data_IF_003355111581
#
_entry.id   IF_003355111581
#
_cell.length_a   1.000
_cell.length_b   1.000
_cell.length_c   1.000
_cell.angle_alpha   90.00
_cell.angle_beta   90.00
_cell.angle_gamma   90.00
#
_symmetry.space_group_name_H-M   'P 1'
#
loop_
_entity.id
_entity.type
_entity.pdbx_description
1 polymer ?
#
# COMPACT_ATOMS: atom_id res chain seq x y z
N UNK A 1 11.44 -2.70 4.17
CA UNK A 1 10.69 -2.54 3.07
C UNK A 1 10.85 -1.06 2.69
N UNK A 2 10.50 -0.96 1.36
CA UNK A 2 11.07 0.46 0.19
C UNK A 2 11.33 1.60 1.15
N UNK A 3 10.46 2.10 2.07
CA UNK A 3 10.61 3.84 2.73
C UNK A 3 11.05 3.76 3.83
N UNK A 4 11.14 2.27 4.33
CA UNK A 4 11.01 2.21 6.06
C UNK A 4 10.47 2.23 6.86
N UNK A 5 9.47 2.66 6.55
CA UNK A 5 8.14 3.46 7.28
C UNK A 5 6.97 3.20 6.91
N UNK A 6 5.77 2.26 8.06
CA UNK A 6 4.95 2.59 7.33
C UNK A 6 3.83 2.92 6.54
N UNK A 7 3.01 2.89 5.77
CA UNK A 7 1.92 3.46 4.98
C UNK A 7 1.36 4.21 5.70
N UNK A 8 0.43 3.89 6.87
CA UNK A 8 -0.44 4.26 7.83
C UNK A 8 0.01 4.39 9.06
N UNK A 9 -0.30 5.08 10.08
CA UNK A 9 0.13 5.06 11.45
C UNK A 9 1.74 4.77 11.84
N UNK A 10 2.68 5.35 11.62
CA UNK A 10 4.29 5.34 11.47
C UNK A 10 4.29 5.89 12.71
N UNK A 11 5.00 5.14 13.72
CA UNK A 11 5.30 5.94 14.82
C UNK A 11 4.28 6.02 16.09
N UNK A 12 3.02 5.40 15.97
CA UNK A 12 1.74 5.87 16.37
C UNK A 12 1.59 4.37 17.36
N UNK A 13 1.40 4.43 18.42
CA UNK A 13 0.93 3.15 19.40
C UNK A 13 -0.65 2.44 19.09
N UNK A 14 -0.76 1.56 19.20
CA UNK A 14 -2.33 1.01 18.78
C UNK A 14 -2.92 1.43 19.58
N UNK A 15 -3.04 2.33 20.59
CA UNK A 15 -4.65 3.21 21.23
C UNK A 15 -4.45 4.19 20.83
N UNK A 16 -3.37 4.53 20.01
CA UNK A 16 -3.69 5.81 19.17
C UNK A 16 -4.11 6.00 17.79
N UNK A 17 -3.83 4.95 17.15
CA UNK A 17 -3.90 4.10 16.12
C UNK A 17 -5.95 4.28 16.03
N UNK A 18 -6.32 3.90 17.59
CA UNK A 18 -7.87 3.35 16.95
C UNK A 18 -8.58 4.62 17.47
N UNK A 19 -7.97 5.63 18.67
CA UNK A 19 -8.35 6.75 18.81
C UNK A 19 -8.57 7.91 17.95
N UNK A 20 -7.61 7.75 17.09
CA UNK A 20 -7.52 8.82 16.11
C UNK A 20 -8.17 8.67 14.59
N UNK A 21 -9.12 7.23 14.84
CA UNK A 21 -9.23 6.77 13.38
C UNK A 21 -8.05 6.75 12.60
N UNK A 22 -7.02 6.30 12.64
CA UNK A 22 -5.83 6.48 11.67
C UNK A 22 -6.47 5.56 10.26
N UNK A 23 -6.49 4.35 10.70
CA UNK A 23 -6.82 3.29 9.66
C UNK A 23 -8.00 3.79 8.64
N UNK A 24 -8.98 3.80 9.79
CA UNK A 24 -10.92 4.55 8.96
C UNK A 24 -10.18 5.41 7.80
N UNK A 25 -9.56 6.49 8.51
CA UNK A 25 -9.06 7.59 8.18
C UNK A 25 -7.89 8.06 6.54
N UNK A 26 -7.43 6.54 6.30
CA UNK A 26 -6.31 6.17 5.44
C UNK A 26 -7.32 5.87 4.15
N UNK A 27 -7.92 6.60 3.27
CA UNK A 27 -7.97 6.58 2.29
C UNK A 27 -7.12 6.88 1.04
N UNK A 28 -6.08 7.30 1.32
CA UNK A 28 -4.81 7.13 -0.29
C UNK A 28 -3.54 7.41 0.85
N UNK A 29 -2.77 6.32 0.22
CA UNK A 29 -1.57 5.90 0.50
C UNK A 29 -0.53 6.88 -0.54
N UNK A 30 0.47 7.82 0.43
CA UNK A 30 1.38 8.77 -0.57
C UNK A 30 2.72 7.92 -0.12
N UNK A 31 3.86 8.00 -1.24
CA UNK A 31 4.94 7.86 -1.19
C UNK A 31 5.79 8.66 -1.20
N UNK A 32 6.96 8.93 0.11
CA UNK A 32 7.93 9.53 -0.38
C UNK A 32 8.64 9.69 -2.00
N UNK A 33 9.81 10.81 -1.82
CA UNK A 33 10.36 10.84 -3.22
C UNK A 33 11.56 9.91 -3.50
N UNK A 34 11.85 9.72 -2.07
CA UNK A 34 13.03 8.88 -1.87
C UNK A 34 12.99 7.75 -0.73
N UNK A 35 13.65 6.77 -1.14
CA UNK A 35 14.09 6.24 -2.37
C UNK A 35 13.14 5.86 -3.84
N UNK A 36 13.35 6.23 -4.55
CA UNK A 36 12.82 5.71 -6.45
C UNK A 36 12.66 4.16 -6.20
N UNK A 37 11.39 4.32 -6.47
CA UNK A 37 10.61 3.13 -6.89
C UNK A 37 10.01 3.17 -8.44
N UNK A 38 9.83 2.14 -9.17
CA UNK A 38 8.99 2.08 -9.87
C UNK A 38 7.56 2.59 -9.81
N UNK A 39 7.02 3.30 -10.65
CA UNK A 39 5.65 3.30 -11.43
C UNK A 39 5.17 2.03 -11.07
N UNK A 40 5.23 1.40 -11.53
CA UNK A 40 4.50 0.32 -11.38
C UNK A 40 4.43 -0.76 -10.21
N UNK A 41 5.27 -0.52 -9.00
CA UNK A 41 5.14 -1.11 -7.87
C UNK A 41 4.55 -0.16 -6.67
N UNK A 42 4.32 1.23 -7.21
CA UNK A 42 3.54 2.50 -6.54
C UNK A 42 1.93 1.83 -6.74
N UNK A 43 1.73 1.71 -8.64
CA UNK A 43 0.46 1.07 -8.63
C UNK A 43 0.01 -0.10 -7.92
N UNK A 44 0.86 -1.38 -8.12
CA UNK A 44 0.65 -2.38 -7.41
C UNK A 44 0.42 -1.89 -5.80
N UNK A 45 1.31 -1.60 -4.76
CA UNK A 45 1.02 -0.77 -3.69
C UNK A 45 -0.45 -0.25 -3.34
N UNK A 46 -0.71 0.67 -4.30
CA UNK A 46 -1.95 1.70 -4.34
C UNK A 46 -3.52 0.50 -4.39
N UNK A 47 -3.16 -0.58 -5.56
CA UNK A 47 -4.21 -1.79 -5.88
C UNK A 47 -4.30 -2.33 -4.19
N UNK A 48 -3.30 -2.70 -3.93
CA UNK A 48 -3.09 -3.55 -2.30
C UNK A 48 -3.90 -2.65 -1.05
N UNK A 49 -3.45 -1.87 -1.01
CA UNK A 49 -3.81 -0.27 0.17
C UNK A 49 -5.51 0.24 -0.73
N UNK A 50 -6.21 -0.34 -1.44
CA UNK A 50 -7.49 0.18 -1.84
C UNK A 50 -8.50 0.45 -0.37
N UNK A 51 -9.30 1.08 -0.10
CA UNK A 51 -9.55 1.18 0.93
C UNK A 51 -10.93 0.63 1.48
N UNK A 52 -11.84 0.59 -0.25
CA UNK A 52 -12.94 -0.52 -0.02
C UNK A 52 -12.35 -1.50 -0.84
N UNK A 53 -12.78 -2.73 0.30
CA UNK A 53 -12.72 -4.00 0.37
C UNK A 53 -13.76 -4.86 -0.98
N UNK A 54 -14.69 -4.28 -1.34
CA UNK A 54 -15.10 -4.39 -2.86
C UNK A 54 -14.03 -4.45 -3.73
N UNK A 55 -13.47 -3.47 -3.84
CA UNK A 55 -12.44 -2.74 -5.33
C UNK A 55 -11.02 -3.28 -4.56
N UNK A 56 -11.11 -3.84 -3.43
CA UNK A 56 -9.46 -4.58 -3.62
C UNK A 56 -9.28 -5.76 -4.05
N UNK A 57 -8.18 -6.05 -4.75
CA UNK A 57 -8.29 -6.91 -5.52
C UNK A 57 -8.07 -8.38 -4.42
N UNK A 58 -8.77 -9.07 -4.46
CA UNK A 58 -8.18 -10.31 -3.99
C UNK A 58 -6.55 -11.55 -4.03
N UNK A 59 -6.73 -12.47 -3.63
CA UNK A 59 -5.33 -12.82 -3.45
C UNK A 59 -5.08 -13.70 -4.50
N UNK A 60 -6.27 -14.30 -5.71
CA UNK A 60 -5.98 -14.75 -7.19
C UNK A 60 -5.86 -13.50 -7.81
N UNK A 61 -6.53 -12.54 -7.67
CA UNK A 61 -6.58 -11.32 -8.40
C UNK A 61 -4.98 -10.76 -8.79
N UNK A 62 -4.19 -10.50 -7.40
CA UNK A 62 -2.84 -9.35 -7.51
C UNK A 62 -2.33 -10.74 -7.26
N UNK A 63 -1.50 -11.96 -7.80
CA UNK A 63 -0.68 -12.59 -8.40
C UNK A 63 -0.77 -12.64 -9.72
N UNK A 64 -2.02 -12.46 -10.46
CA UNK A 64 -1.97 -11.73 -12.20
C UNK A 64 -1.41 -10.83 -12.20
N UNK A 65 -0.82 -10.04 -10.98
CA UNK A 65 -0.48 -8.47 -11.18
C UNK A 65 0.72 -8.27 -12.36
N UNK A 66 0.76 -7.49 -13.04
CA UNK A 66 2.06 -7.52 -14.12
C UNK A 66 3.59 -7.19 -12.89
N UNK A 67 3.16 -6.51 -12.22
CA UNK A 67 4.40 -6.09 -11.52
C UNK A 67 5.10 -7.15 -10.56
N UNK A 68 4.50 -8.39 -10.58
CA UNK A 68 4.61 -9.71 -10.06
C UNK A 68 5.00 -10.51 -11.46
N UNK A 69 4.53 -10.37 -12.33
CA UNK A 69 4.84 -11.11 -13.77
C UNK A 69 6.61 -10.93 -14.08
N UNK A 70 7.51 -11.79 -14.06
CA UNK A 70 8.11 -11.75 -14.44
C UNK A 70 8.68 -11.90 -16.11
N UNK A 71 9.01 -10.59 -16.70
CA UNK A 71 9.02 -10.27 -17.82
C UNK A 71 10.78 -10.21 -18.48
N UNK A 72 11.19 -11.71 -18.63
CA UNK A 72 12.13 -11.27 -19.12
C UNK A 72 12.63 -10.12 -20.05
N UNK A 73 13.21 -9.09 -19.61
CA UNK A 73 13.33 -8.19 -21.01
C UNK A 73 14.88 -8.79 -21.67
#
# INVERSE_FOLDING_TARGET
MLFGRRPFGHDQSQERILREDTIIKARKVDFPSRPSVSNEAKEMIRRCLTYNQADRPDVLTITQDPYLSYSKR
#
